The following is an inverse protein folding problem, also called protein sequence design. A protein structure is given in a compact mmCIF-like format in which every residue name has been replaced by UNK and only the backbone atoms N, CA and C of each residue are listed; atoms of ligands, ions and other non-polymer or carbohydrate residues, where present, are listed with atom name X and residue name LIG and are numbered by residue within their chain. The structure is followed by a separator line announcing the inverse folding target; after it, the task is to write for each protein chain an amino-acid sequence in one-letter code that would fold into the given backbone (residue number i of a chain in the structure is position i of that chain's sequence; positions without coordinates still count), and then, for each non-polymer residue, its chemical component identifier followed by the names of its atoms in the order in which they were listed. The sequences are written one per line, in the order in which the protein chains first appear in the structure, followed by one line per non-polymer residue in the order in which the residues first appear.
data_IF_703590081871
#
_entry.id   IF_703590081871
#
_cell.length_a   1.000
_cell.length_b   1.000
_cell.length_c   1.000
_cell.angle_alpha   90.00
_cell.angle_beta   90.00
_cell.angle_gamma   90.00
#
_symmetry.space_group_name_H-M   'P 1'
#
loop_
_entity.id
_entity.type
_entity.pdbx_description
1 polymer ?
#
# COMPACT_ATOMS: atom_id res chain seq x y z
N UNK A 1 11.07 27.70 8.85
CA UNK A 1 10.39 28.16 7.99
C UNK A 1 8.77 27.88 7.82
N UNK A 2 8.20 26.82 7.56
CA UNK A 2 6.61 26.57 7.26
C UNK A 2 5.90 27.08 8.57
N UNK A 3 6.37 27.03 9.95
CA UNK A 3 6.08 27.66 10.80
C UNK A 3 5.86 28.99 10.98
N UNK A 4 7.00 30.26 10.63
CA UNK A 4 7.36 31.05 10.38
C UNK A 4 6.24 31.91 9.49
N UNK A 5 6.29 31.26 8.46
CA UNK A 5 5.42 31.41 7.48
C UNK A 5 3.95 31.60 7.86
N UNK A 6 3.29 30.38 8.62
CA UNK A 6 1.96 30.44 9.16
C UNK A 6 2.25 31.69 10.39
N UNK A 7 2.86 31.96 11.12
CA UNK A 7 2.81 33.26 11.73
C UNK A 7 2.86 34.51 11.40
N UNK A 8 3.54 34.52 9.85
CA UNK A 8 3.72 35.92 8.90
C UNK A 8 2.03 35.82 8.48
N UNK A 9 1.53 34.44 8.18
CA UNK A 9 0.07 34.84 7.79
C UNK A 9 -0.80 34.94 8.63
N UNK A 10 -0.62 35.05 9.67
CA UNK A 10 -1.60 35.15 10.99
C UNK A 10 -1.38 36.42 11.41
N UNK A 11 -0.61 36.97 11.60
CA UNK A 11 0.20 38.43 11.81
C UNK A 11 -0.42 39.54 10.80
N UNK A 12 -0.61 38.94 9.48
CA UNK A 12 -0.91 40.07 8.44
C UNK A 12 -2.73 39.74 8.65
N UNK A 13 -3.17 38.64 8.59
CA UNK A 13 -4.56 38.67 9.26
C UNK A 13 -5.09 39.29 10.06
N UNK A 14 -4.44 39.34 11.22
CA UNK A 14 -4.79 40.43 12.76
C UNK A 14 -4.67 41.46 12.11
N UNK A 15 -3.34 41.98 11.60
CA UNK A 15 -3.36 43.81 10.97
C UNK A 15 -4.60 43.91 10.18
N UNK A 16 -4.89 42.90 9.27
CA UNK A 16 -6.00 43.72 8.03
C UNK A 16 -7.07 43.61 8.22
N UNK A 17 -8.03 42.51 9.27
CA UNK A 17 -8.82 41.80 9.25
C UNK A 17 -9.22 41.98 10.81
N UNK A 18 -8.58 42.47 11.76
CA UNK A 18 -8.66 42.73 13.17
C UNK A 18 -9.27 40.75 14.17
N UNK A 19 -8.36 40.19 13.58
CA UNK A 19 -8.72 38.52 14.07
C UNK A 19 -8.16 38.73 15.64
N UNK A 20 -8.74 38.06 16.49
CA UNK A 20 -8.03 37.95 17.43
C UNK A 20 -7.03 36.83 17.37
N UNK A 21 -5.60 36.74 17.70
CA UNK A 21 -4.60 36.39 17.54
C UNK A 21 -4.62 34.36 17.71
N UNK A 22 -5.40 34.00 18.03
CA UNK A 22 -5.77 32.57 18.25
C UNK A 22 -6.67 32.19 17.04
N UNK A 23 -7.29 32.87 16.80
CA UNK A 23 -8.23 33.24 15.51
C UNK A 23 -7.83 32.92 14.20
N UNK A 24 -6.67 33.73 14.01
CA UNK A 24 -5.56 34.05 12.97
C UNK A 24 -4.58 33.06 12.85
N UNK A 25 -4.06 32.46 13.68
CA UNK A 25 -3.10 31.43 13.69
C UNK A 25 -4.13 30.28 12.86
N UNK A 26 -5.08 29.77 14.06
CA UNK A 26 -6.02 28.77 13.04
C UNK A 26 -6.50 28.86 12.07
N UNK A 27 -6.87 30.53 11.11
CA UNK A 27 -7.04 30.53 10.07
C UNK A 27 -5.70 30.12 9.25
N UNK A 28 -4.92 30.74 9.42
CA UNK A 28 -3.51 30.67 8.76
C UNK A 28 -3.05 29.48 8.97
N UNK A 29 -3.48 28.27 9.48
CA UNK A 29 -2.88 26.94 9.64
C UNK A 29 -3.40 26.59 8.23
N UNK A 30 -4.96 26.72 8.69
CA UNK A 30 -6.03 25.65 7.63
C UNK A 30 -5.75 26.31 6.55
N UNK A 31 -5.54 27.55 6.09
CA UNK A 31 -5.01 28.18 4.52
C UNK A 31 -3.57 28.00 4.27
N UNK A 32 -2.46 27.78 5.16
CA UNK A 32 -1.58 27.12 4.68
C UNK A 32 -1.92 25.35 4.07
N UNK A 33 -2.57 25.08 4.93
CA UNK A 33 -2.64 23.37 4.38
C UNK A 33 -3.13 22.95 3.24
N UNK A 34 -4.19 24.71 3.29
CA UNK A 34 -5.27 23.87 2.12
C UNK A 34 -4.74 24.20 0.87
N UNK A 35 -3.51 25.54 0.98
CA UNK A 35 -2.82 26.02 -0.12
C UNK A 35 -2.02 24.49 -0.76
N UNK A 36 -0.65 24.24 0.60
CA UNK A 36 0.17 22.98 0.30
C UNK A 36 -0.75 21.47 -0.38
N UNK A 37 -1.70 21.53 -0.03
CA UNK A 37 -2.39 20.41 -0.78
C UNK A 37 -2.85 20.65 -2.30
N UNK A 38 -2.91 21.95 -2.76
CA UNK A 38 -2.96 22.47 -4.16
C UNK A 38 -2.34 22.29 -4.43
N UNK A 39 -1.03 22.83 -3.94
CA UNK A 39 0.22 23.12 -4.65
C UNK A 39 0.34 21.32 -5.01
N UNK A 40 0.31 20.33 -4.11
CA UNK A 40 1.22 19.30 -4.68
C UNK A 40 0.15 18.12 -5.38
N UNK A 41 -1.12 18.67 -5.37
CA UNK A 41 -1.64 17.98 -6.06
C UNK A 41 -1.99 18.59 -7.65
N UNK A 42 -1.04 19.58 -7.81
CA UNK A 42 -1.33 20.40 -9.04
C UNK A 42 0.07 19.90 -9.80
N UNK A 43 0.91 19.49 -8.90
CA UNK A 43 2.40 18.99 -9.53
C UNK A 43 2.23 17.61 -10.44
N UNK A 44 2.58 17.11 -11.73
CA UNK A 44 2.43 16.62 -12.33
C UNK A 44 3.12 14.83 -11.45
N UNK A 45 2.35 14.30 -11.40
CA UNK A 45 3.01 12.60 -11.28
C UNK A 45 3.41 11.68 -12.23
N UNK A 46 4.37 11.30 -12.57
CA UNK A 46 5.18 10.42 -13.53
C UNK A 46 4.79 9.17 -13.05
N UNK A 47 5.31 8.63 -14.35
CA UNK A 47 6.00 6.81 -14.11
C UNK A 47 7.74 7.29 -13.17
N UNK A 48 7.42 6.68 -12.40
CA UNK A 48 9.09 6.64 -11.30
C UNK A 48 9.75 4.83 -11.75
N UNK A 49 10.72 5.11 -12.71
CA UNK A 49 11.13 4.43 -13.22
C UNK A 49 13.01 4.13 -12.82
N UNK A 50 13.02 3.02 -11.89
CA UNK A 50 14.83 3.38 -11.32
C UNK A 50 15.43 1.60 -11.42
N UNK A 51 16.52 1.44 -11.44
CA UNK A 51 16.95 0.08 -11.72
C UNK A 51 17.71 -0.32 -10.68
N UNK A 52 18.28 -1.49 -10.30
CA UNK A 52 19.66 -2.51 -9.33
C UNK A 52 19.65 -2.91 -10.14
N UNK A 53 21.26 -2.84 -9.67
CA UNK A 53 21.87 -4.10 -10.49
C UNK A 53 22.54 -5.16 -9.09
N UNK A 54 22.41 -6.70 -9.34
CA UNK A 54 22.41 -7.25 -8.10
C UNK A 54 23.09 -9.12 -8.72
N UNK A 55 24.53 -9.45 -8.51
CA UNK A 55 24.79 -10.61 -8.68
C UNK A 55 24.81 -10.59 -10.21
N UNK A 56 24.87 -9.96 -11.24
CA UNK A 56 24.93 -9.70 -12.73
C UNK A 56 23.76 -9.38 -12.92
N UNK A 57 22.31 -9.99 -12.34
CA UNK A 57 21.25 -9.62 -12.61
C UNK A 57 20.40 -7.70 -12.98
N UNK A 58 19.95 -7.53 -13.80
CA UNK A 58 19.12 -6.02 -13.85
C UNK A 58 17.98 -6.14 -13.77
N UNK A 59 17.53 -5.43 -12.47
CA UNK A 59 15.92 -5.20 -12.03
C UNK A 59 15.77 -3.94 -12.25
N UNK A 60 14.50 -3.63 -13.17
CA UNK A 60 13.53 -2.40 -12.61
C UNK A 60 12.71 -2.48 -11.81
N UNK A 61 12.81 -1.13 -11.57
CA UNK A 61 11.51 -0.81 -10.20
C UNK A 61 10.72 0.18 -11.18
N UNK A 62 9.32 0.15 -10.96
CA UNK A 62 8.72 0.69 -11.87
C UNK A 62 7.49 1.01 -11.06
N UNK A 63 7.10 2.73 -10.86
CA UNK A 63 5.66 2.89 -10.21
C UNK A 63 5.48 3.95 -10.97
N UNK A 64 4.31 3.00 -11.39
CA UNK A 64 3.23 4.05 -12.35
C UNK A 64 1.94 4.52 -11.81
N UNK A 65 1.55 6.41 -11.68
CA UNK A 65 0.71 6.78 -10.92
C UNK A 65 -0.50 6.73 -11.03
N UNK A 66 -1.71 6.27 -10.86
CA UNK A 66 -3.01 6.35 -11.29
C UNK A 66 -3.29 7.22 -12.63
N UNK A 67 -2.66 9.11 -12.77
CA UNK A 67 -2.69 9.16 -13.86
C UNK A 67 -2.61 8.77 -15.07
N UNK A 68 -1.29 7.98 -15.35
CA UNK A 68 -0.67 6.91 -16.37
C UNK A 68 -1.03 5.78 -16.71
N UNK A 69 -1.65 5.65 -15.52
CA UNK A 69 -3.08 4.22 -15.71
C UNK A 69 -4.17 4.32 -17.22
N UNK A 70 -3.58 4.35 -18.43
CA UNK A 70 -4.18 4.44 -19.71
C UNK A 70 -4.26 3.28 -20.64
N UNK A 71 -5.07 3.50 -21.72
CA UNK A 71 -5.80 2.71 -22.10
C UNK A 71 -5.56 3.35 -23.56
N UNK A 72 -5.21 4.76 -23.39
CA UNK A 72 -4.76 5.52 -24.89
C UNK A 72 -4.75 6.72 -24.30
N UNK A 73 -4.99 7.70 -24.52
CA UNK A 73 -4.84 9.26 -23.93
C UNK A 73 -4.79 9.47 -22.49
N UNK A 74 -6.21 9.24 -21.90
CA UNK A 74 -6.47 9.61 -20.89
C UNK A 74 -6.80 8.47 -20.42
N UNK A 75 -5.92 9.24 -18.30
CA UNK A 75 -6.43 8.00 -17.70
C UNK A 75 -7.86 7.04 -17.66
N UNK A 76 -7.70 5.60 -16.65
CA UNK A 76 -8.83 4.71 -17.10
C UNK A 76 -10.31 5.36 -16.05
N UNK A 77 -9.67 6.46 -14.99
CA UNK A 77 -10.51 6.63 -13.91
C UNK A 77 -11.74 7.30 -14.43
N UNK A 78 -12.82 7.42 -13.96
CA UNK A 78 -14.04 7.95 -14.15
C UNK A 78 -14.32 9.60 -13.53
N UNK A 79 -13.84 9.96 -12.54
CA UNK A 79 -12.96 11.47 -12.21
C UNK A 79 -11.32 11.32 -13.35
N UNK A 80 -10.84 12.52 -13.90
CA UNK A 80 -9.90 12.00 -14.62
C UNK A 80 -8.57 12.86 -13.74
N UNK A 81 -7.76 12.39 -13.32
CA UNK A 81 -6.34 12.11 -12.46
C UNK A 81 -5.47 14.00 -13.55
N UNK A 82 -5.94 13.51 -14.77
CA UNK A 82 -5.14 14.97 -15.42
C UNK A 82 -3.71 15.02 -15.80
N UNK A 83 -3.18 13.97 -15.18
CA UNK A 83 -1.64 13.83 -15.38
C UNK A 83 -0.82 14.37 -13.96
N UNK A 84 -2.16 13.87 -12.85
CA UNK A 84 -1.79 14.68 -11.59
C UNK A 84 -1.54 13.36 -10.37
N UNK A 85 -1.77 13.92 -9.30
CA UNK A 85 -2.10 12.79 -8.14
C UNK A 85 -2.66 13.39 -7.27
N UNK A 86 -3.26 12.85 -6.36
CA UNK A 86 -3.54 13.13 -4.63
C UNK A 86 -2.71 12.73 -3.67
N UNK A 87 -2.46 13.71 -3.14
CA UNK A 87 -1.67 13.63 -1.64
C UNK A 87 -1.87 13.08 -0.55
N UNK A 88 -1.19 12.48 -0.43
CA UNK A 88 -1.50 11.91 1.43
C UNK A 88 -2.08 12.98 2.30
N UNK A 89 -1.84 14.20 2.00
CA UNK A 89 -2.65 15.22 3.10
C UNK A 89 -3.80 15.65 1.92
N UNK A 90 -4.35 15.70 0.95
CA UNK A 90 -5.77 15.73 0.74
C UNK A 90 -7.03 14.25 1.44
N UNK A 91 -6.91 14.67 2.98
CA UNK A 91 -7.44 13.72 4.03
C UNK A 91 -9.17 13.53 3.81
N UNK A 92 -9.46 14.46 3.16
CA UNK A 92 -11.30 14.93 3.07
C UNK A 92 -11.47 14.18 1.66
N UNK A 93 -10.74 13.59 0.51
CA UNK A 93 -10.95 13.97 -0.82
C UNK A 93 -11.76 12.28 -0.94
N UNK A 94 -12.99 12.45 -1.45
CA UNK A 94 -14.45 11.49 -1.50
C UNK A 94 -14.09 10.66 -2.91
N UNK A 95 -13.25 11.24 -4.28
CA UNK A 95 -13.03 11.28 -5.67
C UNK A 95 -12.25 10.41 -5.80
N UNK A 96 -11.07 10.26 -5.03
CA UNK A 96 -9.71 9.83 -5.85
C UNK A 96 -9.15 8.65 -4.42
N UNK A 97 -8.55 7.56 -4.38
CA UNK A 97 -8.03 7.03 -3.53
C UNK A 97 -6.38 8.17 -3.37
N UNK A 98 -5.98 8.07 -2.66
CA UNK A 98 -4.92 9.10 -2.14
C UNK A 98 -3.42 8.11 -2.41
N UNK A 99 -2.68 8.80 -3.20
CA UNK A 99 -1.52 8.35 -3.44
C UNK A 99 -1.28 6.48 -3.77
N UNK A 100 -2.72 6.70 -5.00
CA UNK A 100 -2.93 5.26 -5.67
C UNK A 100 -1.96 4.99 -6.61
N UNK A 101 -0.62 4.20 -6.92
CA UNK A 101 0.30 3.74 -7.70
C UNK A 101 -0.08 2.02 -8.27
N UNK A 102 0.31 1.98 -9.03
CA UNK A 102 1.25 0.13 -9.46
C UNK A 102 2.16 0.43 -9.14
N UNK A 103 3.02 -0.74 -8.14
CA UNK A 103 4.16 -1.26 -7.97
C UNK A 103 4.74 -2.14 -8.90
N UNK A 104 5.58 -2.72 -9.40
CA UNK A 104 6.35 -3.66 -10.58
C UNK A 104 7.95 -3.75 -10.20
N UNK A 105 8.24 -5.00 -10.33
CA UNK A 105 9.47 -5.15 -10.17
C UNK A 105 10.03 -6.41 -11.23
N UNK A 106 10.49 -6.10 -12.26
CA UNK A 106 10.56 -6.80 -13.50
C UNK A 106 12.47 -7.33 -13.47
N UNK A 107 13.15 -7.85 -14.27
CA UNK A 107 13.89 -8.66 -14.34
C UNK A 107 14.30 -8.33 -16.20
N UNK A 108 15.83 -8.13 -16.21
CA UNK A 108 15.59 -8.56 -18.08
C UNK A 108 16.38 -9.84 -18.29
N UNK A 109 15.82 -10.31 -18.74
CA UNK A 109 16.45 -12.08 -19.28
C UNK A 109 16.11 -12.59 -20.54
N UNK A 110 17.12 -13.39 -21.03
CA UNK A 110 16.74 -13.86 -22.16
C UNK A 110 16.24 -12.74 -23.38
N UNK A 111 16.48 -11.97 -23.58
CA UNK A 111 16.61 -10.50 -24.02
C UNK A 111 14.77 -9.77 -23.96
N UNK A 112 14.34 -10.44 -22.71
CA UNK A 112 13.05 -10.04 -22.57
C UNK A 112 12.71 -9.37 -20.85
N UNK A 113 11.97 -8.76 -20.85
CA UNK A 113 11.50 -7.97 -19.61
C UNK A 113 10.37 -9.30 -19.03
N UNK A 114 10.66 -9.62 -17.86
CA UNK A 114 9.99 -10.34 -17.43
C UNK A 114 9.98 -9.86 -15.81
N UNK A 115 8.41 -9.62 -15.40
CA UNK A 115 7.89 -9.27 -14.12
C UNK A 115 8.06 -10.15 -13.56
N UNK A 116 8.21 -9.71 -12.14
CA UNK A 116 8.40 -10.75 -10.90
C UNK A 116 7.64 -10.77 -10.08
N UNK A 117 6.75 -8.93 -9.90
CA UNK A 117 6.08 -8.75 -8.90
C UNK A 117 5.25 -7.64 -9.30
N UNK A 118 3.72 -7.89 -9.52
CA UNK A 118 3.03 -6.53 -9.50
C UNK A 118 1.80 -6.28 -8.76
N UNK A 119 1.89 -5.21 -7.60
CA UNK A 119 0.47 -5.13 -7.19
C UNK A 119 -0.17 -3.16 -7.09
N UNK A 120 -0.96 -3.41 -6.34
CA UNK A 120 -1.62 -1.97 -6.16
C UNK A 120 -1.03 -1.49 -4.56
N UNK A 121 -0.92 0.07 -5.00
CA UNK A 121 -0.22 0.50 -2.86
C UNK A 121 -0.83 1.98 -3.31
N UNK A 122 -2.06 2.01 -2.11
CA UNK A 122 -3.01 3.55 -2.14
C UNK A 122 -2.62 4.01 -0.39
N UNK A 123 -3.63 4.91 -0.37
CA UNK A 123 -3.60 5.45 1.08
C UNK A 123 -4.88 4.52 1.91
N UNK A 124 -5.24 5.06 3.08
CA UNK A 124 -6.40 4.30 3.82
C UNK A 124 -7.50 4.70 2.49
N UNK A 125 -8.42 3.83 2.52
CA UNK A 125 -10.02 4.10 2.06
C UNK A 125 -11.11 4.92 2.53
N UNK A 126 -10.29 5.06 4.22
CA UNK A 126 -11.14 6.67 4.95
C UNK A 126 -10.90 7.70 4.25
N UNK A 127 -11.98 9.04 4.03
CA UNK A 127 -11.62 10.12 4.14
C UNK A 127 -12.11 10.54 5.41
N UNK A 128 -10.77 10.08 6.00
CA UNK A 128 -10.90 10.52 7.59
C UNK A 128 -10.96 11.80 8.54
N UNK A 129 -10.81 12.94 7.48
CA UNK A 129 -11.18 14.41 7.86
C UNK A 129 -12.72 14.47 7.41
N UNK A 130 -12.99 14.05 6.17
CA UNK A 130 -14.77 13.89 6.33
C UNK A 130 -15.34 13.79 7.66
N UNK A 131 -16.23 15.16 7.84
CA UNK A 131 -16.95 14.92 9.13
C UNK A 131 -18.81 14.91 8.95
N UNK A 132 -19.21 14.66 7.63
CA UNK A 132 -20.57 13.69 7.70
C UNK A 132 -20.28 12.25 6.80
N UNK A 133 -20.77 11.29 8.21
CA UNK A 133 -20.46 10.46 7.54
C UNK A 133 -20.51 9.07 6.61
N UNK A 134 -22.11 10.34 5.93
CA UNK A 134 -22.47 9.41 4.71
C UNK A 134 -21.42 9.90 3.62
N UNK A 135 -20.51 10.75 3.48
CA UNK A 135 -19.78 11.27 2.41
C UNK A 135 -18.82 10.71 2.78
N UNK A 136 -18.60 10.41 3.73
CA UNK A 136 -16.99 9.61 4.41
C UNK A 136 -17.30 7.54 3.89
N UNK A 137 -18.52 7.28 3.69
CA UNK A 137 -18.75 5.70 3.50
C UNK A 137 -18.96 6.44 2.19
N UNK A 138 -19.16 7.04 1.86
CA UNK A 138 -19.67 7.30 -0.44
C UNK A 138 -17.95 7.30 -0.13
N UNK A 139 -17.60 8.21 -0.23
CA UNK A 139 -16.29 8.36 -0.26
C UNK A 139 -14.97 7.13 -0.56
N UNK A 140 -15.19 6.46 1.31
CA UNK A 140 -14.19 5.25 0.98
C UNK A 140 -14.68 3.86 -0.05
N UNK A 141 -15.90 4.08 -0.26
CA UNK A 141 -16.11 3.05 -1.26
C UNK A 141 -15.97 3.99 -2.66
N UNK A 142 -16.23 4.79 -3.55
CA UNK A 142 -15.33 5.10 -4.32
C UNK A 142 -14.06 4.98 -4.53
N UNK A 143 -13.35 5.18 -3.49
CA UNK A 143 -11.71 5.02 -3.88
C UNK A 143 -11.54 3.58 -3.52
N UNK A 144 -12.35 2.41 -3.06
CA UNK A 144 -12.13 1.19 -2.82
C UNK A 144 -12.11 0.60 -4.53
N UNK A 145 -13.58 1.58 -5.05
CA UNK A 145 -13.54 1.28 -6.89
C UNK A 145 -12.44 1.79 -7.93
N UNK A 146 -12.18 2.77 -7.39
CA UNK A 146 -11.30 2.85 -7.95
C UNK A 146 -9.13 2.00 -7.55
N UNK A 147 -9.18 1.66 -6.70
CA UNK A 147 -8.04 0.30 -6.00
C UNK A 147 -8.61 -0.97 -7.12
N UNK A 148 -9.82 -1.04 -7.68
CA UNK A 148 -10.51 -2.60 -8.50
C UNK A 148 -10.23 -1.92 -9.53
N UNK A 149 -10.51 -0.28 -10.18
CA UNK A 149 -10.35 -0.63 -11.64
C UNK A 149 -8.52 -0.69 -11.43
N UNK A 150 -8.02 -0.16 -10.68
CA UNK A 150 -6.51 0.03 -10.78
C UNK A 150 -6.15 -1.41 -10.96
N UNK A 151 -6.34 -2.65 -10.19
CA UNK A 151 -6.25 -4.05 -9.73
C UNK A 151 -6.66 -4.49 -11.05
N UNK A 152 -7.92 -4.21 -11.79
CA UNK A 152 -8.11 -4.62 -13.29
C UNK A 152 -7.13 -4.42 -14.70
N UNK A 153 -6.40 -3.36 -14.31
CA UNK A 153 -5.79 -2.78 -15.18
C UNK A 153 -4.50 -3.43 -15.15
N UNK A 154 -4.01 -3.98 -13.72
CA UNK A 154 -2.78 -4.63 -13.70
C UNK A 154 -2.97 -6.03 -14.66
N UNK A 155 -3.86 -6.33 -15.10
CA UNK A 155 -4.47 -7.39 -15.69
C UNK A 155 -4.99 -7.71 -16.96
N UNK A 156 -3.85 -7.17 -17.62
CA UNK A 156 -4.55 -6.48 -19.46
C UNK A 156 -5.56 -7.63 -20.16
N UNK A 157 -4.89 -9.37 -19.84
CA UNK A 157 -6.21 -9.78 -20.61
C UNK A 157 -7.83 -9.83 -19.84
N UNK A 158 -7.54 -9.63 -18.82
CA UNK A 158 -8.92 -9.94 -17.82
C UNK A 158 -9.83 -7.98 -18.07
N UNK A 159 -8.92 -7.17 -17.98
CA UNK A 159 -9.19 -5.63 -18.46
C UNK A 159 -10.68 -5.65 -19.77
N UNK A 160 -9.62 -6.42 -20.41
CA UNK A 160 -9.95 -6.43 -22.10
C UNK A 160 -11.32 -7.49 -22.66
N UNK A 161 -11.25 -8.31 -21.89
CA UNK A 161 -12.46 -9.21 -21.74
C UNK A 161 -13.48 -8.44 -20.86
N UNK A 162 -13.58 -7.29 -19.86
CA UNK A 162 -14.04 -6.50 -19.31
C UNK A 162 -14.57 -5.43 -20.35
N UNK A 163 -13.83 -4.90 -20.55
CA UNK A 163 -14.07 -4.10 -22.07
C UNK A 163 -14.89 -4.81 -23.19
N UNK A 164 -14.68 -5.75 -23.45
CA UNK A 164 -15.29 -6.44 -24.64
C UNK A 164 -17.11 -6.84 -24.18
N UNK A 165 -17.04 -6.60 -22.69
CA UNK A 165 -18.94 -6.36 -22.06
C UNK A 165 -18.79 -8.13 -21.61
N UNK A 166 -17.92 -8.85 -21.38
CA UNK A 166 -17.91 -10.03 -20.70
C UNK A 166 -17.65 -9.60 -18.80
N UNK A 167 -18.40 -10.48 -18.66
CA UNK A 167 -18.99 -10.12 -16.67
C UNK A 167 -17.36 -10.95 -16.22
N UNK A 168 -16.11 -10.32 -15.66
CA UNK A 168 -14.98 -10.91 -15.09
C UNK A 168 -15.54 -10.79 -13.72
N UNK A 169 -14.58 -12.12 -13.04
CA UNK A 169 -14.20 -12.32 -11.60
C UNK A 169 -12.50 -11.71 -11.63
N UNK A 170 -12.32 -10.79 -10.22
CA UNK A 170 -11.41 -10.35 -9.95
C UNK A 170 -11.19 -10.20 -8.25
N UNK A 171 -10.12 -11.63 -8.38
CA UNK A 171 -9.45 -11.66 -6.60
C UNK A 171 -8.47 -10.47 -6.47
N UNK A 172 -8.98 -9.94 -5.17
CA UNK A 172 -7.78 -8.84 -4.71
C UNK A 172 -7.25 -9.42 -2.79
N UNK A 173 -6.24 -9.44 -2.89
CA UNK A 173 -5.85 -9.26 -1.42
C UNK A 173 -5.21 -8.17 -0.77
N UNK A 174 -6.22 -7.42 -0.21
CA UNK A 174 -6.24 -5.81 0.92
C UNK A 174 -5.74 -6.37 1.78
N UNK A 175 -4.25 -5.56 1.94
CA UNK A 175 -3.28 -5.67 3.43
C UNK A 175 -3.10 -4.28 4.11
N UNK A 176 -4.42 -3.55 4.58
CA UNK A 176 -3.99 -3.09 5.40
C UNK A 176 -2.89 -2.69 6.69
N UNK A 177 -2.07 -1.76 6.52
CA UNK A 177 -0.85 -1.81 7.78
C UNK A 177 -1.48 -0.88 9.10
N UNK A 178 -2.60 -0.58 9.11
CA UNK A 178 -2.64 0.58 10.35
C UNK A 178 -2.53 -0.42 11.33
N UNK A 179 -2.62 0.19 12.30
CA UNK A 179 -3.24 -0.12 13.95
C UNK A 179 -4.47 0.11 14.19
N UNK A 180 -5.15 -1.03 13.97
CA UNK A 180 -6.96 -0.93 14.45
C UNK A 180 -7.20 -0.49 15.89
N UNK A 181 -6.96 0.79 16.17
CA UNK A 181 -7.05 1.20 17.41
C UNK A 181 -7.48 2.43 17.45
N UNK A 182 -7.56 3.34 18.20
CA UNK A 182 -8.40 5.06 18.44
C UNK A 182 -7.64 5.09 19.98
N UNK A 183 -7.09 3.95 20.23
CA UNK A 183 -5.75 4.73 21.28
C UNK A 183 -4.34 5.93 20.71
N UNK A 184 -4.34 6.84 21.08
CA UNK A 184 -3.72 7.49 20.33
C UNK A 184 -3.77 8.21 19.03
N UNK A 185 -4.61 8.12 18.72
CA UNK A 185 -5.21 7.90 16.83
C UNK A 185 -6.52 7.93 17.30
N UNK A 186 -7.18 7.65 15.31
CA UNK A 186 -7.91 7.54 15.08
C UNK A 186 -7.89 6.33 13.94
N UNK A 187 -7.14 5.13 13.68
CA UNK A 187 -6.30 4.38 12.47
C UNK A 187 -7.66 3.16 12.93
N UNK A 188 -8.24 3.26 13.75
CA UNK A 188 -9.44 2.02 14.17
C UNK A 188 -10.21 2.50 13.24
N UNK A 189 -11.07 3.80 13.28
CA UNK A 189 -11.97 4.25 12.67
C UNK A 189 -12.13 4.08 10.93
N UNK A 190 -10.70 4.41 11.03
CA UNK A 190 -9.95 4.49 9.49
C UNK A 190 -9.90 2.75 8.67
N UNK A 191 -9.61 1.83 9.56
CA UNK A 191 -9.97 0.51 9.38
C UNK A 191 -10.86 0.06 9.04
N UNK A 192 -12.15 0.33 10.18
CA UNK A 192 -13.19 0.03 10.39
C UNK A 192 -14.59 0.79 8.83
N UNK A 193 -13.87 2.01 8.37
CA UNK A 193 -14.84 2.16 7.18
C UNK A 193 -14.14 1.41 5.94
N UNK A 194 -12.86 1.82 5.74
CA UNK A 194 -12.27 0.10 4.63
C UNK A 194 -12.84 -0.88 4.53
N UNK A 195 -12.84 -1.26 6.12
CA UNK A 195 -13.23 -2.88 5.71
C UNK A 195 -14.72 -2.78 5.37
N UNK A 196 -15.52 -1.67 5.84
CA UNK A 196 -17.00 -1.77 5.37
C UNK A 196 -17.03 -1.51 3.87
N UNK A 197 -16.45 -0.80 3.34
CA UNK A 197 -16.18 -0.19 2.07
C UNK A 197 -16.18 -1.78 1.11
N UNK A 198 -15.12 -2.41 1.51
CA UNK A 198 -14.71 -4.17 1.29
C UNK A 198 -16.29 -4.88 1.10
N UNK A 199 -16.56 -4.92 2.17
CA UNK A 199 -18.13 -5.60 2.55
C UNK A 199 -18.97 -5.12 1.37
N UNK A 200 -19.12 -3.89 1.15
CA UNK A 200 -20.22 -3.68 0.64
C UNK A 200 -20.09 -3.74 -1.11
N UNK A 201 -18.82 -4.02 -1.52
CA UNK A 201 -18.69 -4.53 -3.08
C UNK A 201 -18.07 -5.76 -2.71
N UNK A 202 -18.11 -6.43 -1.91
CA UNK A 202 -18.29 -8.11 -2.12
C UNK A 202 -19.14 -8.74 -1.84
N UNK A 203 -19.96 -8.72 -1.76
CA UNK A 203 -21.70 -9.54 -1.05
C UNK A 203 -21.38 -11.19 -1.90
N UNK A 204 -21.58 -11.78 -1.69
CA UNK A 204 -21.55 -13.27 -2.35
C UNK A 204 -22.55 -13.05 -3.56
N UNK A 205 -22.30 -13.45 -4.53
CA UNK A 205 -22.86 -13.35 -5.87
C UNK A 205 -23.26 -11.54 -6.46
N UNK A 206 -22.57 -10.74 -5.49
CA UNK A 206 -22.93 -9.27 -6.48
C UNK A 206 -22.00 -8.97 -7.60
N UNK A 207 -22.49 -8.63 -8.55
CA UNK A 207 -21.86 -7.93 -9.35
C UNK A 207 -21.77 -6.35 -9.35
N UNK A 208 -20.68 -6.15 -9.50
CA UNK A 208 -20.40 -4.38 -9.59
C UNK A 208 -20.05 -4.05 -10.50
N UNK A 209 -20.46 -2.68 -11.04
CA UNK A 209 -20.24 -1.77 -12.07
C UNK A 209 -19.16 -0.92 -11.85
N UNK A 210 -18.27 -0.93 -12.70
CA UNK A 210 -16.99 -0.05 -12.77
C UNK A 210 -17.34 0.49 -14.19
N UNK A 211 -16.83 2.39 -13.93
CA UNK A 211 -16.79 2.96 -15.15
C UNK A 211 -15.35 3.10 -15.26
N UNK A 212 -14.74 2.23 -16.73
CA UNK A 212 -13.72 2.73 -17.02
C UNK A 212 -13.64 3.57 -17.99
N UNK A 213 -12.78 4.06 -18.36
CA UNK A 213 -12.13 4.74 -19.74
C UNK A 213 -11.45 4.19 -20.83
N UNK A 214 -12.03 4.09 -22.03
CA UNK A 214 -11.21 3.34 -23.11
C UNK A 214 -10.78 4.06 -23.62
N UNK A 215 -9.91 3.44 -24.88
CA UNK A 215 -8.49 4.14 -25.87
C UNK A 215 -9.40 5.44 -26.65
N UNK A 216 -10.56 5.27 -26.73
CA UNK A 216 -11.26 6.81 -27.18
C UNK A 216 -11.29 7.78 -26.36
N UNK A 217 -11.44 7.43 -25.36
CA UNK A 217 -11.76 8.30 -23.91
C UNK A 217 -13.08 8.51 -23.52
N UNK A 218 -13.88 7.28 -23.64
CA UNK A 218 -14.90 7.63 -23.35
C UNK A 218 -15.36 6.45 -22.19
N UNK A 219 -16.64 6.92 -21.42
CA UNK A 219 -16.34 5.68 -20.45
C UNK A 219 -17.52 4.97 -20.22
N UNK A 220 -16.58 3.80 -20.29
CA UNK A 220 -17.83 2.41 -20.46
C UNK A 220 -18.13 1.76 -19.36
N UNK A 221 -19.17 1.20 -19.35
CA UNK A 221 -19.38 0.50 -17.91
C UNK A 221 -18.95 -1.09 -18.15
N UNK A 222 -17.95 -1.62 -16.95
CA UNK A 222 -17.46 -2.79 -17.39
C UNK A 222 -18.49 -3.43 -15.93
N UNK A 223 -18.70 -4.67 -16.07
CA UNK A 223 -19.13 -5.58 -15.12
C UNK A 223 -18.09 -6.56 -14.25
N UNK A 224 -17.96 -6.57 -12.71
CA UNK A 224 -17.04 -7.23 -12.88
C UNK A 224 -17.65 -7.71 -11.50
N UNK A 225 -17.22 -9.47 -10.50
CA UNK A 225 -17.38 -9.74 -9.61
C UNK A 225 -16.14 -10.03 -8.96
N UNK A 226 -16.00 -8.76 -7.91
CA UNK A 226 -14.45 -8.61 -7.22
C UNK A 226 -15.06 -9.52 -5.73
N UNK A 227 -13.95 -10.13 -5.84
CA UNK A 227 -13.53 -11.00 -4.31
C UNK A 227 -12.52 -10.57 -3.69
N UNK A 228 -12.79 -10.03 -2.56
CA UNK A 228 -11.36 -9.50 -1.78
C UNK A 228 -11.30 -9.96 -0.69
N UNK A 229 -9.97 -10.50 -0.41
CA UNK A 229 -10.28 -11.02 1.41
C UNK A 229 -9.14 -9.54 1.73
N UNK A 230 -9.83 -9.17 2.47
CA UNK A 230 -9.35 -8.03 3.32
C UNK A 230 -8.76 -7.86 4.97
N UNK A 231 -7.26 -7.77 4.90
CA UNK A 231 -6.24 -7.65 6.02
C UNK A 231 -6.11 -6.52 6.81
N UNK A 232 -5.62 -6.58 7.47
CA UNK A 232 -4.99 -5.52 8.53
C UNK A 232 -3.95 -6.03 9.52
N UNK A 233 -2.92 -5.68 9.37
CA UNK A 233 -1.58 -5.71 9.78
C UNK A 233 -0.88 -4.82 10.35
N UNK A 234 -0.97 -4.51 11.64
CA UNK A 234 -0.17 -3.16 12.90
C UNK A 234 1.10 -3.54 12.79
N UNK A 235 1.96 -2.97 12.25
CA UNK A 235 3.43 -2.88 11.30
C UNK A 235 4.27 -1.43 12.49
N UNK A 236 3.49 -0.90 12.92
CA UNK A 236 4.00 -0.06 13.88
C UNK A 236 4.89 -0.37 15.15
N UNK A 237 5.55 0.56 16.04
CA UNK A 237 5.31 0.17 17.56
C UNK A 237 4.68 0.31 18.47
N UNK A 238 3.48 1.00 18.17
CA UNK A 238 2.12 0.39 19.05
C UNK A 238 1.07 -0.52 18.70
N UNK A 239 1.48 -1.39 17.19
CA UNK A 239 0.98 -2.86 17.17
C UNK A 239 1.47 -3.39 17.96
N UNK A 240 3.31 -3.34 17.49
CA UNK A 240 4.43 -4.90 17.64
C UNK A 240 4.77 -4.96 18.79
N UNK A 241 4.49 -3.85 19.61
CA UNK A 241 5.71 -3.76 21.03
C UNK A 241 4.78 -3.62 21.99
N UNK A 242 3.34 -2.89 21.70
CA UNK A 242 2.20 -2.42 23.00
C UNK A 242 0.84 -3.02 22.98
N UNK A 243 1.28 -3.81 21.66
CA UNK A 243 0.27 -4.63 21.33
C UNK A 243 -1.30 -4.23 20.85
N UNK A 244 -1.31 -2.88 20.40
CA UNK A 244 -2.69 -2.03 19.78
C UNK A 244 -3.72 -2.19 18.86
N UNK A 245 -4.40 -2.90 18.68
CA UNK A 245 -5.45 -2.90 17.79
C UNK A 245 -5.26 -4.42 16.91
N UNK A 246 -4.30 -5.12 17.93
CA UNK A 246 -4.11 -6.64 17.48
C UNK A 246 -5.59 -7.73 17.59
N UNK A 247 -5.84 -7.45 18.19
CA UNK A 247 -7.80 -8.48 18.39
C UNK A 247 -8.91 -7.71 17.22
N UNK A 248 -8.42 -6.32 17.29
CA UNK A 248 -9.52 -5.79 16.26
C UNK A 248 -9.30 -6.36 15.01
N UNK A 249 -7.70 -6.57 14.22
CA UNK A 249 -7.30 -6.95 13.06
C UNK A 249 -6.98 -8.13 12.81
N UNK A 250 -6.59 -9.31 13.95
CA UNK A 250 -7.47 -10.86 14.17
C UNK A 250 -8.37 -11.18 13.77
N UNK A 251 -9.56 -10.40 13.97
CA UNK A 251 -10.83 -10.57 13.54
C UNK A 251 -11.03 -10.71 12.24
N UNK A 252 -10.53 -9.23 11.68
CA UNK A 252 -10.71 -8.96 10.19
C UNK A 252 -9.95 -10.37 8.99
N UNK A 253 -8.38 -10.46 9.65
CA UNK A 253 -7.57 -11.41 9.27
C UNK A 253 -8.17 -13.03 9.16
N UNK A 254 -9.26 -13.72 10.61
CA UNK A 254 -9.55 -14.89 10.51
C UNK A 254 -10.24 -15.08 9.24
N UNK A 255 -11.33 -13.99 9.07
CA UNK A 255 -12.25 -14.03 7.48
C UNK A 255 -11.02 -14.34 6.71
N UNK A 256 -10.69 -13.25 6.31
CA UNK A 256 -9.86 -13.38 5.42
C UNK A 256 -8.57 -14.52 4.68
N UNK A 257 -7.74 -15.01 6.17
CA UNK A 257 -7.51 -16.51 6.25
C UNK A 257 -8.19 -17.26 5.71
N UNK A 258 -9.25 -17.39 6.08
CA UNK A 258 -10.59 -18.69 5.97
C UNK A 258 -10.62 -18.59 4.06
N UNK A 259 -10.95 -17.29 3.71
CA UNK A 259 -11.10 -17.27 2.18
C UNK A 259 -9.83 -17.38 1.67
N UNK A 260 -8.53 -17.08 2.28
CA UNK A 260 -7.72 -17.43 1.55
C UNK A 260 -6.99 -18.78 1.11
N UNK A 261 -6.83 -19.60 2.53
CA UNK A 261 -6.10 -20.77 2.59
C UNK A 261 -6.80 -21.76 3.55
N UNK A 262 -8.57 -21.59 3.20
CA UNK A 262 -9.47 -22.56 4.10
C UNK A 262 -9.67 -22.78 4.97
N UNK A 263 -10.71 -23.42 5.87
CA UNK A 263 -11.09 -23.55 7.13
C UNK A 263 -9.54 -23.87 8.08
N UNK A 264 -8.93 -24.87 7.63
CA UNK A 264 -8.21 -25.71 8.20
C UNK A 264 -6.43 -24.76 8.21
N UNK A 265 -6.60 -24.08 9.12
CA UNK A 265 -5.38 -23.10 9.33
C UNK A 265 -4.15 -23.99 9.85
N UNK A 266 -3.96 -24.94 10.22
CA UNK A 266 -3.08 -25.88 10.65
C UNK A 266 -1.61 -25.96 9.38
N UNK A 267 -0.69 -25.66 10.04
CA UNK A 267 0.64 -25.23 8.76
C UNK A 267 0.57 -26.65 8.32
N UNK A 268 0.61 -27.74 8.70
CA UNK A 268 0.61 -29.35 8.22
C UNK A 268 -0.70 -29.34 7.02
N UNK A 269 -1.65 -28.46 7.35
CA UNK A 269 -2.78 -28.94 6.58
C UNK A 269 -2.54 -28.78 4.95
N UNK A 270 -3.22 -29.20 4.03
CA UNK A 270 -2.72 -28.71 2.68
C UNK A 270 -4.08 -27.70 2.53
N UNK A 271 -3.62 -26.57 1.47
CA UNK A 271 -4.13 -25.31 1.79
C UNK A 271 -5.71 -25.38 1.13
N UNK A 272 -6.81 -24.90 1.48
CA UNK A 272 -7.81 -24.95 0.86
C UNK A 272 -8.51 -22.86 0.46
N UNK A 273 -9.51 -22.85 0.47
CA UNK A 273 -9.73 -21.35 -0.23
C UNK A 273 -9.51 -21.34 -1.97
N UNK A 274 -8.88 -19.82 -2.05
CA UNK A 274 -8.41 -19.83 -3.11
C UNK A 274 -7.44 -20.46 -3.53
N UNK A 275 -6.32 -20.57 -2.65
CA UNK A 275 -4.92 -21.36 -2.48
C UNK A 275 -5.36 -22.63 -2.85
N UNK A 276 -6.05 -23.52 -2.48
CA UNK A 276 -6.49 -24.45 -2.91
C UNK A 276 -6.73 -24.80 -3.94
N UNK A 277 -7.87 -24.13 -4.43
CA UNK A 277 -8.10 -23.76 -5.91
C UNK A 277 -7.33 -24.05 -6.78
N UNK A 278 -6.15 -23.13 -6.58
CA UNK A 278 -4.84 -22.71 -7.73
C UNK A 278 -3.57 -23.70 -7.73
N UNK A 279 -3.72 -24.66 -6.27
CA UNK A 279 -2.71 -25.97 -6.19
C UNK A 279 -3.23 -26.91 -7.23
N UNK A 280 -4.42 -26.68 -6.68
CA UNK A 280 -5.29 -27.99 -7.37
C UNK A 280 -4.78 -28.10 -9.31
N UNK A 281 -4.52 -26.98 -9.77
CA UNK A 281 -3.93 -26.91 -11.30
C UNK A 281 -2.99 -27.83 -11.39
N UNK A 282 -1.98 -27.83 -10.79
CA UNK A 282 -0.48 -28.09 -10.85
C UNK A 282 0.21 -27.20 -11.42
N UNK A 283 0.01 -25.83 -10.82
CA UNK A 283 0.90 -24.80 -11.66
C UNK A 283 2.66 -25.20 -11.42
N UNK A 284 3.14 -24.43 -11.63
CA UNK A 284 5.24 -24.18 -12.27
C UNK A 284 5.04 -24.05 -11.03
N UNK A 285 4.49 -23.01 -10.25
CA UNK A 285 5.14 -22.34 -9.00
C UNK A 285 4.69 -23.32 -7.47
N UNK A 286 3.86 -24.54 -7.93
CA UNK A 286 3.27 -25.11 -6.94
C UNK A 286 4.46 -24.95 -5.61
N UNK A 287 5.59 -25.07 -5.50
CA UNK A 287 6.36 -25.28 -4.40
C UNK A 287 6.44 -23.95 -3.51
N UNK A 288 6.33 -22.80 -4.22
CA UNK A 288 6.83 -21.44 -3.95
C UNK A 288 5.23 -21.05 -3.14
N UNK A 289 4.06 -21.50 -3.61
CA UNK A 289 2.65 -20.92 -3.31
C UNK A 289 2.28 -21.45 -2.01
N UNK A 290 2.70 -23.26 -1.96
CA UNK A 290 2.66 -24.43 -0.85
C UNK A 290 3.59 -24.17 0.44
N UNK A 291 4.60 -23.39 0.21
CA UNK A 291 5.70 -22.85 1.25
C UNK A 291 5.09 -21.33 1.60
N UNK A 292 5.01 -20.31 0.62
CA UNK A 292 3.93 -19.18 1.76
C UNK A 292 2.70 -19.17 2.49
N UNK A 293 1.74 -20.42 1.85
CA UNK A 293 0.75 -21.08 2.66
C UNK A 293 1.04 -21.28 3.87
N UNK A 294 2.03 -22.11 4.15
CA UNK A 294 2.62 -23.10 5.22
C UNK A 294 3.19 -21.82 6.44
N UNK A 295 4.16 -20.38 5.44
CA UNK A 295 4.92 -19.60 6.69
C UNK A 295 3.67 -19.08 7.02
N UNK A 296 2.55 -18.41 6.51
CA UNK A 296 1.27 -17.87 6.81
C UNK A 296 0.26 -18.74 7.68
N UNK A 297 0.32 -19.68 7.82
CA UNK A 297 -0.30 -20.33 8.40
C UNK A 297 0.49 -20.60 9.96
N UNK A 298 1.59 -21.02 9.64
CA UNK A 298 2.97 -20.85 10.72
C UNK A 298 2.73 -19.54 11.71
N UNK A 299 3.09 -18.32 11.29
CA UNK A 299 2.95 -17.08 11.73
C UNK A 299 1.87 -16.91 12.26
N UNK A 300 0.92 -17.47 11.43
CA UNK A 300 -1.14 -17.12 12.25
C UNK A 300 -1.10 -17.76 13.47
N UNK A 301 -0.73 -19.66 13.14
CA UNK A 301 -0.71 -20.17 14.84
C UNK A 301 0.23 -19.73 15.86
N UNK A 302 1.24 -18.75 15.69
CA UNK A 302 2.08 -19.14 16.68
C UNK A 302 1.97 -16.96 17.12
N UNK A 303 0.77 -16.60 16.75
CA UNK A 303 0.89 -15.19 16.56
C UNK A 303 1.82 -14.35 16.70
N UNK A 304 3.02 -14.59 15.75
CA UNK A 304 4.37 -13.94 15.34
C UNK A 304 3.80 -12.98 14.50
N UNK A 305 2.87 -12.27 14.15
CA UNK A 305 2.41 -10.71 13.52
C UNK A 305 2.57 -10.29 14.60
N UNK A 306 2.25 -10.17 15.99
CA UNK A 306 1.78 -9.88 17.03
C UNK A 306 3.47 -8.92 17.13
N UNK A 307 4.09 -9.36 16.84
CA UNK A 307 5.38 -9.23 17.35
C UNK A 307 6.47 -9.06 16.54
N UNK A 308 7.36 -7.86 16.43
CA UNK A 308 8.20 -7.55 15.67
C UNK A 308 9.54 -8.84 15.03
N UNK A 309 9.86 -9.75 16.47
CA UNK A 309 10.87 -10.53 15.80
C UNK A 309 11.55 -10.59 14.33
N UNK A 310 12.57 -9.53 14.39
CA UNK A 310 13.65 -9.28 13.63
C UNK A 310 12.80 -8.83 11.98
N UNK A 311 11.41 -9.27 12.04
CA UNK A 311 10.81 -8.87 10.69
C UNK A 311 9.25 -8.25 11.33
N UNK A 312 9.38 -6.88 11.03
CA UNK A 312 7.80 -6.46 11.08
C UNK A 312 6.72 -6.24 10.25
N UNK A 313 7.11 -6.68 9.21
CA UNK A 313 6.25 -7.06 7.66
C UNK A 313 5.97 -8.88 7.45
N UNK A 314 6.41 -9.28 8.48
CA UNK A 314 6.25 -10.51 8.08
C UNK A 314 4.91 -11.22 7.27
N UNK A 315 4.20 -11.25 7.63
CA UNK A 315 2.44 -11.67 7.57
C UNK A 315 2.29 -10.59 6.34
N UNK A 316 2.13 -9.48 6.49
CA UNK A 316 1.95 -8.84 5.70
C UNK A 316 2.59 -9.03 3.81
N UNK A 317 4.03 -9.24 4.11
CA UNK A 317 4.66 -9.66 2.88
C UNK A 317 4.16 -10.70 2.17
N UNK A 318 3.96 -11.80 3.07
CA UNK A 318 3.81 -13.21 2.45
C UNK A 318 2.49 -13.07 2.04
N UNK A 319 1.51 -12.55 2.47
CA UNK A 319 0.28 -12.42 2.02
C UNK A 319 0.15 -11.79 0.55
N UNK A 320 0.89 -10.57 0.66
CA UNK A 320 0.95 -9.36 -0.69
C UNK A 320 1.51 -10.62 -1.68
N UNK A 321 2.43 -11.44 -1.57
CA UNK A 321 2.86 -12.32 -2.43
C UNK A 321 2.64 -13.60 -2.65
N UNK A 322 1.83 -14.49 -1.63
CA UNK A 322 1.16 -15.80 -1.81
C UNK A 322 0.04 -14.88 -3.11
N UNK A 323 -1.09 -13.42 -2.69
CA UNK A 323 -1.70 -13.19 -3.77
C UNK A 323 -0.77 -12.87 -5.57
N UNK A 324 0.33 -12.19 -5.27
CA UNK A 324 0.66 -12.15 -6.62
C UNK A 324 0.57 -14.26 -7.03
N UNK A 325 1.59 -14.75 -6.91
CA UNK A 325 1.51 -15.86 -7.38
C UNK A 325 0.35 -16.91 -7.24
N UNK A 326 -0.71 -16.73 -6.98
CA UNK A 326 -1.92 -17.57 -7.45
C UNK A 326 -2.95 -16.49 -8.13
N UNK A 327 -2.22 -15.58 -9.03
CA UNK A 327 -2.87 -14.81 -9.59
C UNK A 327 -3.98 -13.97 -9.43
N UNK A 328 -4.16 -13.63 -8.32
CA UNK A 328 -4.95 -12.51 -7.39
C UNK A 328 -3.61 -10.86 -7.54
N UNK A 329 -4.87 -10.10 -7.44
CA UNK A 329 -3.80 -8.74 -7.32
C UNK A 329 -3.97 -8.59 -5.90
N UNK A 330 -2.54 -8.48 -4.99
CA UNK A 330 -2.35 -7.75 -3.94
C UNK A 330 -2.27 -6.45 -4.21
N UNK A 331 -3.10 -5.87 -3.21
CA UNK A 331 -3.31 -4.19 -2.79
C UNK A 331 -2.45 -4.21 -1.44
N UNK A 332 -1.86 -3.10 -1.35
CA UNK A 332 -1.80 -2.69 0.30
C UNK A 332 -1.67 -1.42 0.75
N UNK A 333 -1.79 -0.77 1.88
CA UNK A 333 -1.80 0.53 2.59
C UNK A 333 -1.65 0.51 3.66
N UNK A 334 -1.25 2.14 3.84
CA UNK A 334 -1.31 2.62 5.75
C UNK A 334 -2.22 3.95 5.74
N UNK A 335 -2.25 4.13 6.33
CA UNK A 335 -3.16 6.11 6.65
C UNK A 335 -2.65 6.63 5.43
N UNK A 336 -1.42 6.96 5.15
CA UNK A 336 -1.17 7.93 3.97
C UNK A 336 -0.76 7.48 2.77
N UNK A 337 -0.35 6.22 2.54
CA UNK A 337 0.11 5.51 1.70
C UNK A 337 1.71 5.98 1.10
N UNK A 338 2.67 6.31 2.32
CA UNK A 338 3.66 6.73 1.72
C UNK A 338 4.58 5.39 3.12
N UNK A 339 4.72 6.09 4.06
CA UNK A 339 6.17 5.74 5.13
C UNK A 339 6.13 3.99 5.10
N UNK A 340 4.82 3.73 6.13
CA UNK A 340 4.84 2.40 5.96
C UNK A 340 4.30 1.49 5.07
N UNK A 341 3.65 1.91 4.09
CA UNK A 341 3.46 1.07 2.44
C UNK A 341 4.80 1.10 1.70
N UNK A 342 5.92 1.76 1.64
CA UNK A 342 6.74 2.39 0.94
C UNK A 342 8.00 1.24 1.34
N UNK A 343 7.91 1.38 2.52
CA UNK A 343 8.81 -0.33 3.58
C UNK A 343 8.12 -1.07 3.09
N UNK A 344 6.67 -1.73 3.48
CA UNK A 344 5.94 -2.53 2.54
C UNK A 344 6.66 -3.10 1.35
N UNK A 345 6.21 -2.16 0.49
CA UNK A 345 6.97 -2.21 -1.04
C UNK A 345 8.35 -2.84 -0.95
N UNK A 346 8.82 -2.00 -0.38
CA UNK A 346 10.62 -2.58 -0.06
C UNK A 346 10.78 -3.54 0.30
N UNK A 347 10.14 -4.30 1.36
CA UNK A 347 10.15 -5.33 2.06
C UNK A 347 9.91 -6.31 0.41
N UNK A 348 8.76 -6.43 0.39
CA UNK A 348 8.43 -7.18 -1.11
C UNK A 348 9.33 -7.30 -2.01
N UNK A 349 9.85 -6.16 -2.77
CA UNK A 349 10.62 -5.99 -3.57
C UNK A 349 12.17 -7.01 -3.06
N UNK A 350 12.64 -6.74 -1.98
CA UNK A 350 13.84 -7.44 -1.69
C UNK A 350 13.70 -9.11 -1.65
N UNK A 351 12.59 -9.43 -0.96
CA UNK A 351 12.63 -11.44 -1.48
C UNK A 351 11.83 -11.85 -2.66
N UNK A 352 10.82 -10.88 -3.46
CA UNK A 352 11.27 -11.15 -4.83
C UNK A 352 12.81 -11.35 -5.16
N UNK A 353 13.15 -10.29 -5.39
CA UNK A 353 14.88 -10.67 -6.05
C UNK A 353 15.51 -11.30 -5.50
N UNK A 354 15.56 -11.46 -4.05
CA UNK A 354 16.06 -12.79 -3.25
C UNK A 354 15.86 -14.18 -3.45
N UNK A 355 14.39 -14.47 -3.48
CA UNK A 355 13.56 -15.78 -4.03
C UNK A 355 13.82 -16.01 -5.74
N UNK A 356 14.37 -14.88 -6.82
CA UNK A 356 14.48 -14.91 -7.73
C UNK A 356 16.02 -15.39 -8.32
N UNK A 357 17.22 -15.10 -7.15
CA UNK A 357 18.42 -15.46 -7.51
C UNK A 357 18.11 -16.71 -6.84
N UNK A 358 17.64 -17.18 -5.92
CA UNK A 358 18.09 -18.56 -4.90
C UNK A 358 17.09 -19.37 -5.07
N UNK A 359 15.86 -19.25 -5.36
CA UNK A 359 15.17 -19.95 -5.36
C UNK A 359 14.20 -20.28 -4.48
N UNK A 360 14.54 -19.81 -3.26
CA UNK A 360 14.23 -20.16 -1.94
C UNK A 360 13.50 -19.03 -1.47
N UNK A 361 12.65 -19.29 -0.69
CA UNK A 361 12.01 -18.21 0.29
C UNK A 361 12.62 -17.79 1.46
N UNK A 362 12.66 -16.80 2.79
CA UNK A 362 13.07 -16.28 3.52
C UNK A 362 12.16 -17.15 4.68
N UNK A 363 13.08 -17.33 5.58
CA UNK A 363 12.20 -17.98 6.68
C UNK A 363 11.57 -16.74 7.54
N UNK A 364 10.44 -16.90 8.32
CA UNK A 364 9.71 -15.85 9.32
C UNK A 364 11.05 -15.47 10.14
N UNK A 365 10.63 -14.26 10.44
CA UNK A 365 11.10 -13.62 11.89
C UNK A 365 12.78 -13.42 11.80
N UNK A 366 13.51 -13.64 10.96
CA UNK A 366 14.79 -13.88 10.36
C UNK A 366 15.36 -12.24 10.11
N UNK A 367 16.70 -12.21 10.74
CA UNK A 367 16.70 -10.92 10.22
C UNK A 367 17.53 -11.21 8.67
N UNK A 368 17.62 -10.17 7.40
CA UNK A 368 18.09 -11.07 6.30
C UNK A 368 19.99 -11.03 6.63
N UNK A 369 20.60 -12.24 6.15
CA UNK A 369 21.59 -12.25 6.13
C UNK A 369 22.35 -11.07 5.28
N UNK A 370 23.56 -10.93 5.19
CA UNK A 370 24.55 -9.75 4.47
C UNK A 370 23.88 -9.71 2.85
N UNK A 371 23.92 -10.92 2.04
CA UNK A 371 23.33 -10.85 0.59
C UNK A 371 22.15 -9.95 0.83
N UNK A 372 21.27 -10.44 1.61
CA UNK A 372 19.61 -10.08 1.49
C UNK A 372 19.87 -8.36 2.48
N UNK A 373 20.48 -8.48 2.99
CA UNK A 373 20.62 -6.73 3.61
C UNK A 373 21.42 -6.22 2.32
N UNK A 374 22.46 -6.22 1.59
CA UNK A 374 22.79 -5.62 0.54
C UNK A 374 21.47 -5.25 -0.72
N UNK A 375 21.11 -6.47 -0.52
CA UNK A 375 19.56 -6.31 -1.59
C UNK A 375 18.99 -5.01 -1.29
N UNK A 376 18.39 -5.30 0.17
CA UNK A 376 17.45 -4.23 0.76
C UNK A 376 18.04 -2.87 0.63
N UNK A 377 19.31 -2.91 0.79
CA UNK A 377 20.14 -1.67 0.89
C UNK A 377 19.59 -0.75 -0.55
N UNK A 378 19.80 -1.83 -1.53
CA UNK A 378 19.80 -1.33 -3.38
C UNK A 378 18.25 -0.99 -3.71
N UNK A 379 17.05 -1.70 -2.69
CA UNK A 379 15.60 -1.51 -3.22
C UNK A 379 15.04 -0.15 -2.07
N UNK A 380 15.66 0.01 -1.11
CA UNK A 380 15.29 1.32 -0.07
C UNK A 380 15.79 2.67 -1.05
N UNK A 381 16.64 2.46 -1.75
CA UNK A 381 17.30 3.55 -2.54
C UNK A 381 16.80 3.66 -3.96
N UNK A 382 16.69 2.47 -4.59
CA UNK A 382 15.71 2.45 -5.79
C UNK A 382 14.35 2.19 -6.28
N UNK A 383 13.81 1.83 -5.22
CA UNK A 383 12.15 1.14 -5.58
C UNK A 383 11.17 2.02 -6.41
N UNK A 384 11.87 3.52 -6.14
CA UNK A 384 10.81 4.85 -6.16
C UNK A 384 9.92 5.20 -4.71
N UNK A 385 9.94 4.77 -4.16
CA UNK A 385 9.57 5.25 -2.77
C UNK A 385 9.60 6.74 -1.91
N UNK A 386 11.27 7.33 -2.55
CA UNK A 386 11.27 8.20 -1.99
C UNK A 386 11.00 9.67 -2.64
N UNK A 387 10.83 9.47 -4.17
CA UNK A 387 10.19 9.83 -5.03
C UNK A 387 8.84 10.07 -4.63
N UNK A 388 8.02 8.85 -4.28
CA UNK A 388 6.67 9.03 -3.96
C UNK A 388 6.43 10.01 -2.81
N UNK A 389 7.19 9.40 -1.54
CA UNK A 389 7.32 10.74 -0.76
C UNK A 389 7.30 12.23 -0.90
N UNK A 390 8.32 12.43 -2.05
CA UNK A 390 8.44 13.71 -1.98
C UNK A 390 7.47 14.27 -3.00
N UNK A 391 6.66 13.74 -3.79
CA UNK A 391 5.26 13.96 -5.09
C UNK A 391 4.11 14.18 -3.59
N UNK A 392 4.29 13.11 -2.35
CA UNK A 392 3.34 13.83 -1.06
C UNK A 392 3.55 14.64 -0.38
N UNK A 393 4.64 15.38 -0.24
CA UNK A 393 4.80 15.92 1.13
C UNK A 393 5.66 16.90 0.72
N UNK A 394 6.22 17.25 -0.25
CA UNK A 394 7.47 18.20 -0.77
C UNK A 394 8.81 17.87 -0.47
N UNK A 395 8.78 16.35 0.14
CA UNK A 395 10.48 16.04 0.78
C UNK A 395 10.06 14.51 0.67
N UNK A 396 11.73 14.07 0.58
CA UNK A 396 11.96 12.71 0.26
C UNK A 396 12.67 12.02 1.80
N UNK A 397 12.59 10.84 2.20
CA UNK A 397 12.62 10.54 3.25
C UNK A 397 11.79 9.12 3.17
N UNK A 398 11.71 8.25 4.79
CA UNK A 398 10.93 7.17 5.84
C UNK A 398 11.00 7.42 6.73
N UNK A 399 9.78 8.04 7.49
CA UNK A 399 9.37 8.12 8.48
C UNK A 399 9.54 6.93 9.52
N UNK A 400 9.77 5.89 8.79
CA UNK A 400 9.54 4.41 9.21
C UNK A 400 11.45 4.50 9.67
N UNK A 401 11.98 5.23 9.33
CA UNK A 401 13.71 4.95 9.69
C UNK A 401 13.73 5.76 10.71
N UNK A 402 13.22 5.57 12.10
CA UNK A 402 13.10 6.97 13.48
C UNK A 402 13.29 5.64 14.73
N UNK A 403 14.66 6.24 15.49
CA UNK A 403 14.83 5.73 16.73
C UNK A 403 14.23 6.46 17.92
N UNK A 404 13.63 5.74 18.76
CA UNK A 404 13.00 5.70 19.18
C UNK A 404 13.61 6.17 21.11
N UNK A 405 13.20 6.48 22.07
CA UNK A 405 13.98 6.76 23.01
C UNK A 405 13.19 5.82 24.72
N UNK A 406 12.84 4.69 25.10
CA UNK A 406 14.11 3.96 25.30
C UNK A 406 14.27 3.33 24.04
N UNK A 407 15.67 2.98 23.75
CA UNK A 407 15.83 1.59 22.25
C UNK A 407 14.97 0.50 22.42
N UNK A 408 14.70 0.09 23.03
CA UNK A 408 13.43 -1.14 23.83
C UNK A 408 12.38 -1.12 22.34
N UNK A 409 12.04 0.04 22.24
CA UNK A 409 10.84 0.78 21.60
C UNK A 409 11.16 0.81 20.30
N UNK A 410 12.27 -0.13 19.57
CA UNK A 410 12.81 0.45 18.49
C UNK A 410 12.40 -1.12 17.87
N UNK A 411 11.75 -1.04 16.54
CA UNK A 411 11.40 -1.94 15.86
C UNK A 411 12.91 -2.28 15.23
N UNK A 412 13.50 -3.60 14.50
CA UNK A 412 14.15 -4.20 14.00
C UNK A 412 14.82 -3.64 12.00
N UNK A 413 13.88 -2.41 11.93
CA UNK A 413 14.93 -1.97 10.84
C UNK A 413 15.93 -1.51 10.53
N UNK A 414 16.37 -0.83 11.64
CA UNK A 414 17.99 -0.72 11.54
C UNK A 414 19.06 -1.85 11.31
N UNK A 415 18.51 -2.89 11.88
CA UNK A 415 19.09 -4.13 12.20
C UNK A 415 18.46 -4.96 10.88
N UNK A 416 17.78 -4.60 10.44
CA UNK A 416 17.32 -5.56 8.76
C UNK A 416 17.99 -4.63 7.69
N UNK A 417 18.25 -3.60 8.28
CA UNK A 417 19.33 -2.48 6.42
C UNK A 417 20.92 -2.70 7.14
N UNK A 418 21.05 -2.91 8.26
CA UNK A 418 22.52 -3.22 8.38
C UNK A 418 23.28 -1.79 7.94
N UNK A 419 23.27 -1.25 7.31
CA UNK A 419 24.34 -0.26 6.96
C UNK A 419 23.47 1.54 7.09
N UNK A 420 23.77 1.82 8.28
CA UNK A 420 23.95 3.58 8.83
C UNK A 420 23.78 4.57 8.06
N UNK A 421 24.60 4.74 6.79
CA UNK A 421 25.23 5.39 5.89
C UNK A 421 23.45 5.30 5.09
N UNK A 422 23.10 4.17 4.28
CA UNK A 422 21.68 4.21 3.91
C UNK A 422 20.72 4.39 5.20
N UNK A 423 20.83 4.05 6.28
CA UNK A 423 19.64 4.49 6.85
C UNK A 423 19.40 6.10 7.46
N UNK A 424 20.68 7.15 7.50
CA UNK A 424 20.18 7.50 7.14
C UNK A 424 19.66 8.77 6.07
N UNK A 425 20.28 8.36 4.69
CA UNK A 425 20.06 8.59 3.23
C UNK A 425 18.23 8.42 3.62
N UNK A 426 17.52 6.79 3.82
CA UNK A 426 16.62 6.67 3.74
C UNK A 426 15.55 7.37 4.61
N UNK A 427 16.15 7.88 5.99
CA UNK A 427 15.61 8.44 6.54
C UNK A 427 15.26 10.12 5.97
N UNK A 428 16.00 10.14 5.45
CA UNK A 428 15.96 11.77 4.47
C UNK A 428 15.42 12.80 5.44
N UNK A 429 14.47 13.76 5.22
CA UNK A 429 14.21 14.68 5.69
C UNK A 429 12.54 14.64 6.46
N UNK A 430 11.97 13.48 6.48
CA UNK A 430 11.03 12.72 6.87
C UNK A 430 10.48 13.10 8.11
N UNK A 431 11.48 13.44 8.85
CA UNK A 431 11.26 13.77 10.17
C UNK A 431 10.63 15.01 10.63
N UNK A 432 11.49 16.47 9.60
CA UNK A 432 10.99 17.20 9.59
C UNK A 432 10.13 17.79 8.72
N UNK A 433 8.89 16.73 7.88
CA UNK A 433 8.12 17.37 7.34
C UNK A 433 7.21 16.45 8.00
N UNK A 434 6.32 17.44 9.48
CA UNK A 434 5.03 16.70 10.18
C UNK A 434 3.81 16.96 9.06
N UNK A 435 3.05 16.39 9.75
CA UNK A 435 1.65 16.17 8.83
C UNK A 435 0.61 16.53 9.54
#
# INVERSE_FOLDING_TARGET
LKKNLIELIAARTQQQDGLPAKEAHRFAAVAFRDAQVKQLNNQPWQTIKNTLTHNGHHYTNTQLPAAEMKIGAKDIFPSAYEGKGVCSWDTKNIHHANNLWMSTVSVHEDGKDKTLFCGIRHGVLSPYHEKDPLLRHVGAENKAKEVLTAALFSKPELLNKALAGEAVSLKLVSVGLLTASNIFGKEGTMVEDQMRAWQSLTQPGKMIHLKIRNKDGDLQTVKIKPDVAAFNVGVNELALKLGFGLKASDSYNAEALHQLLGNDLRPEARPGGWVGEWLAQYPDNYEVVNTLARQIKDIWKNNQHHKDGGEPYKLAQRLAMLAHEIDAVPAWNCKSGKDRTGMMDSEIKREIISLHQTHMLSAPGSLPDSGGQKIFQKVLLNSGNLEIQKQNTGGAGNKVMKNLSPEVLNLSYQKRVGDENIWQSVKGISSLITS
#
